data_IF_659521828445
#
_entry.id   IF_659521828445
#
_cell.length_a   1.000
_cell.length_b   1.000
_cell.length_c   1.000
_cell.angle_alpha   90.00
_cell.angle_beta   90.00
_cell.angle_gamma   90.00
#
_symmetry.space_group_name_H-M   'P 1'
#
loop_
_entity.id
_entity.type
_entity.pdbx_description
1 polymer ?
#
# COMPACT_ATOMS: atom_id res chain seq x y z
N UNK A 1 -19.17 -9.19 15.52
CA UNK A 1 -19.61 -9.33 13.89
C UNK A 1 -17.97 -8.46 14.09
N UNK A 2 -17.02 -8.74 12.91
CA UNK A 2 -16.13 -8.05 13.08
C UNK A 2 -16.33 -7.03 11.81
N UNK A 3 -15.92 -5.92 11.96
CA UNK A 3 -15.84 -4.74 10.69
C UNK A 3 -14.80 -5.55 9.41
N UNK A 4 -14.85 -5.31 8.02
CA UNK A 4 -14.13 -5.85 7.46
C UNK A 4 -13.58 -4.46 6.70
N UNK A 5 -12.59 -3.71 6.13
CA UNK A 5 -12.21 -2.72 5.19
C UNK A 5 -11.67 -3.56 4.26
N UNK A 6 -11.92 -2.72 3.09
CA UNK A 6 -11.03 -3.00 1.83
C UNK A 6 -10.30 -1.80 1.27
N UNK A 7 -9.23 -2.67 1.35
CA UNK A 7 -8.10 -1.41 1.33
C UNK A 7 -7.78 -2.28 -0.41
N UNK A 8 -7.28 -0.69 -1.19
CA UNK A 8 -7.09 -1.02 -2.62
C UNK A 8 -5.53 -0.31 -2.48
N UNK A 9 -4.82 -0.53 -2.67
CA UNK A 9 -3.22 -0.47 -2.52
C UNK A 9 -2.45 -0.50 -4.14
N UNK A 10 -2.04 0.84 -4.87
CA UNK A 10 -1.10 0.70 -6.55
C UNK A 10 -0.31 1.69 -6.31
N UNK A 11 0.93 1.27 -6.37
CA UNK A 11 2.31 1.61 -6.62
C UNK A 11 3.06 1.30 -7.24
N UNK A 12 4.40 2.00 -7.63
CA UNK A 12 5.57 1.43 -8.63
C UNK A 12 6.58 1.48 -7.35
N UNK A 13 7.20 0.24 -7.23
CA UNK A 13 8.61 0.59 -6.25
C UNK A 13 9.63 0.80 -7.23
N UNK A 14 10.42 1.90 -6.34
CA UNK A 14 12.02 2.02 -7.40
C UNK A 14 12.73 1.09 -7.54
N UNK A 15 13.29 1.21 -8.79
CA UNK A 15 14.81 0.54 -9.34
C UNK A 15 15.61 -0.35 -8.05
N UNK A 16 15.83 0.21 -7.20
CA UNK A 16 17.15 0.15 -6.00
C UNK A 16 16.05 -0.34 -4.77
N UNK A 17 15.15 -1.39 -5.15
CA UNK A 17 14.71 -1.48 -3.90
C UNK A 17 14.97 -3.30 -3.06
N UNK A 18 15.73 -3.30 -2.13
CA UNK A 18 16.37 -4.26 -1.82
C UNK A 18 15.60 -5.70 -1.64
N UNK A 19 16.31 -6.34 -2.43
CA UNK A 19 15.83 -7.80 -1.84
C UNK A 19 15.30 -8.62 -1.01
N UNK A 20 15.77 -7.95 0.66
CA UNK A 20 15.28 -8.05 1.75
C UNK A 20 13.70 -7.66 2.06
N UNK A 21 13.60 -6.09 1.38
CA UNK A 21 12.13 -5.76 1.18
C UNK A 21 11.66 -6.42 0.54
N UNK A 22 11.22 -7.00 -0.80
CA UNK A 22 10.77 -7.88 -1.61
C UNK A 22 10.12 -9.21 -1.48
N UNK A 23 11.53 -9.10 -0.69
CA UNK A 23 10.63 -11.26 -0.13
C UNK A 23 10.11 -10.34 1.36
N UNK A 24 10.21 -9.64 2.28
CA UNK A 24 8.87 -9.38 3.08
C UNK A 24 8.11 -9.24 1.97
N UNK A 25 7.73 -8.14 1.37
CA UNK A 25 6.60 -8.19 0.85
C UNK A 25 5.88 -9.42 -0.02
N UNK A 26 6.65 -9.68 -0.56
CA UNK A 26 6.16 -11.11 -1.00
C UNK A 26 5.37 -11.63 -0.03
N UNK A 27 6.27 -12.19 1.40
CA UNK A 27 5.50 -13.08 2.50
C UNK A 27 4.25 -12.60 3.15
N UNK A 28 4.24 -10.94 2.86
CA UNK A 28 2.65 -10.33 3.48
C UNK A 28 2.02 -10.42 2.42
N UNK A 29 2.61 -10.34 0.75
CA UNK A 29 1.52 -10.62 -0.03
C UNK A 29 0.77 -12.01 -0.38
N UNK A 30 1.67 -12.96 0.83
CA UNK A 30 0.98 -14.83 0.78
C UNK A 30 1.75 -14.96 -0.55
N UNK A 31 2.35 -14.42 -1.55
CA UNK A 31 3.04 -15.04 -3.02
C UNK A 31 4.73 -16.38 -2.23
N UNK A 32 4.99 -16.56 -1.07
CA UNK A 32 5.65 -17.03 -0.40
C UNK A 32 5.60 -17.12 1.02
N UNK A 33 5.47 -18.59 1.59
CA UNK A 33 5.29 -18.75 3.04
C UNK A 33 6.43 -18.87 3.87
N UNK A 34 7.71 -18.56 2.91
CA UNK A 34 9.09 -18.65 3.88
C UNK A 34 8.89 -16.81 4.60
N UNK A 35 9.23 -16.72 5.79
CA UNK A 35 9.20 -15.50 6.67
C UNK A 35 10.45 -14.75 6.27
N UNK A 36 10.79 -13.75 6.38
CA UNK A 36 11.75 -12.49 5.98
C UNK A 36 12.81 -12.82 7.32
N UNK A 37 14.30 -13.05 7.03
CA UNK A 37 14.91 -12.97 7.80
C UNK A 37 15.41 -12.13 8.92
N UNK A 38 14.59 -10.47 8.25
CA UNK A 38 15.28 -9.49 8.84
C UNK A 38 14.23 -8.81 8.45
N UNK A 39 12.87 -9.11 8.90
CA UNK A 39 11.79 -7.76 8.77
C UNK A 39 11.90 -6.55 9.18
N UNK A 40 11.33 -5.23 8.75
CA UNK A 40 10.87 -4.51 8.73
C UNK A 40 9.86 -3.74 9.24
N UNK A 41 8.93 -4.61 8.62
CA UNK A 41 7.42 -4.36 9.13
C UNK A 41 7.49 -4.93 10.42
N UNK A 42 7.07 -4.59 11.73
CA UNK A 42 6.96 -5.03 12.97
C UNK A 42 5.19 -6.40 12.72
N UNK A 43 5.21 -6.67 11.45
CA UNK A 43 3.97 -7.44 11.96
C UNK A 43 4.45 -8.86 10.98
N UNK A 44 4.27 -9.78 11.83
CA UNK A 44 4.57 -11.09 11.91
C UNK A 44 3.82 -12.30 10.91
N UNK A 45 2.76 -11.82 11.03
CA UNK A 45 1.23 -12.63 9.72
C UNK A 45 1.77 -12.05 8.51
N UNK A 46 1.26 -12.40 7.69
CA UNK A 46 0.97 -12.08 6.33
C UNK A 46 -0.75 -11.43 5.87
N UNK A 47 0.06 -9.84 6.01
CA UNK A 47 -1.00 -8.63 6.10
C UNK A 47 -1.77 -8.27 5.02
N UNK A 48 -1.28 -8.21 4.08
CA UNK A 48 -2.03 -7.96 2.32
C UNK A 48 -2.21 -9.65 1.59
N UNK A 49 -2.31 -10.74 2.41
CA UNK A 49 -3.24 -11.53 1.64
C UNK A 49 -4.88 -11.57 0.81
N UNK A 50 -5.19 -12.73 0.15
CA UNK A 50 -6.43 -13.05 0.19
C UNK A 50 -6.92 -14.06 0.87
N UNK A 51 -8.07 -13.50 1.55
CA UNK A 51 -9.06 -15.08 1.77
C UNK A 51 -9.32 -15.77 0.89
N UNK A 52 -9.47 -16.76 1.20
CA UNK A 52 -9.92 -17.68 0.37
C UNK A 52 -11.29 -17.94 -0.18
N UNK A 53 -11.98 -17.76 0.92
CA UNK A 53 -13.60 -16.98 1.46
C UNK A 53 -14.23 -15.49 1.28
N UNK A 54 -13.12 -15.11 0.67
CA UNK A 54 -13.35 -13.12 0.67
C UNK A 54 -14.58 -12.75 -0.06
N UNK A 55 -15.85 -12.35 0.64
CA UNK A 55 -17.20 -11.82 0.00
C UNK A 55 -16.83 -10.63 -0.85
N UNK A 56 -15.20 -10.17 -1.56
CA UNK A 56 -15.93 -8.97 -1.90
C UNK A 56 -16.16 -8.84 -3.23
N UNK A 57 -16.87 -7.98 -3.93
CA UNK A 57 -17.11 -8.18 -4.78
C UNK A 57 -16.17 -7.99 -6.30
N UNK A 58 -15.86 -9.10 -7.34
CA UNK A 58 -14.54 -9.03 -7.98
C UNK A 58 -13.77 -9.75 -7.22
N UNK A 59 -13.67 -10.35 -5.92
CA UNK A 59 -12.79 -10.87 -5.44
C UNK A 59 -11.46 -9.87 -4.85
N UNK A 60 -10.62 -10.10 -3.81
CA UNK A 60 -9.11 -9.95 -3.90
C UNK A 60 -8.28 -9.79 -4.83
N UNK A 61 -7.19 -9.06 -5.12
CA UNK A 61 -6.43 -9.36 -5.74
C UNK A 61 -5.54 -8.94 -5.39
N UNK A 62 -3.88 -9.60 -5.48
CA UNK A 62 -2.71 -9.04 -5.40
C UNK A 62 -1.52 -9.74 -6.77
N UNK A 63 -1.12 -8.71 -6.71
CA UNK A 63 -0.09 -8.45 -8.00
C UNK A 63 1.27 -7.36 -7.75
N UNK A 64 2.27 -8.63 -8.10
CA UNK A 64 3.58 -7.78 -7.77
C UNK A 64 4.47 -8.16 -9.10
N UNK A 65 4.86 -7.31 -10.25
CA UNK A 65 5.06 -7.22 -11.50
C UNK A 65 6.08 -7.00 -11.93
N UNK A 66 7.18 -8.24 -11.98
CA UNK A 66 8.88 -6.82 -12.53
C UNK A 66 8.31 -6.63 -13.75
N UNK A 67 9.05 -4.99 -13.73
CA UNK A 67 9.03 -4.32 -15.15
C UNK A 67 10.50 -4.34 -15.87
N UNK A 68 10.80 -4.26 -16.61
CA UNK A 68 11.57 -4.56 -17.27
C UNK A 68 12.24 -3.38 -17.68
N UNK A 69 13.85 -2.82 -17.88
CA UNK A 69 14.26 -1.94 -17.84
C UNK A 69 13.97 -1.49 -19.26
N UNK A 70 13.41 -0.31 -19.65
CA UNK A 70 13.33 0.45 -20.97
C UNK A 70 13.77 1.90 -21.52
N UNK A 71 14.52 2.12 -22.40
CA UNK A 71 14.84 3.30 -23.32
C UNK A 71 15.46 4.08 -21.95
N UNK A 72 16.90 3.75 -21.44
CA UNK A 72 17.35 4.13 -19.97
C UNK A 72 16.74 4.47 -19.06
N UNK A 73 15.48 3.95 -18.82
CA UNK A 73 14.72 3.64 -17.82
C UNK A 73 15.12 2.16 -16.78
N UNK A 74 15.62 2.28 -15.21
CA UNK A 74 16.16 0.61 -14.96
C UNK A 74 14.41 0.30 -14.86
N UNK A 75 14.95 -1.04 -14.51
CA UNK A 75 13.26 -1.40 -13.86
C UNK A 75 12.93 -1.05 -12.65
N UNK A 76 11.60 -1.87 -12.52
CA UNK A 76 10.98 -1.56 -11.49
C UNK A 76 9.73 -2.27 -11.27
N UNK A 77 9.12 -2.47 -9.84
CA UNK A 77 7.84 -3.30 -9.77
C UNK A 77 6.66 -2.86 -9.38
N UNK A 78 5.54 -2.68 -10.27
CA UNK A 78 4.47 -3.10 -9.98
C UNK A 78 3.59 -3.55 -9.07
N UNK A 79 3.55 -2.90 -7.87
CA UNK A 79 2.57 -3.22 -6.83
C UNK A 79 0.93 -2.76 -7.17
N UNK A 80 0.00 -4.08 -7.05
CA UNK A 80 -0.83 -3.92 -7.17
C UNK A 80 -2.18 -4.88 -5.72
N UNK A 81 -3.05 -4.37 -4.83
CA UNK A 81 -3.06 -4.81 -3.54
C UNK A 81 -4.80 -4.33 -3.93
N UNK A 82 -5.67 -5.66 -3.45
CA UNK A 82 -7.45 -5.17 -3.15
C UNK A 82 -7.71 -6.34 -2.30
N UNK A 83 -7.59 -5.93 -1.03
CA UNK A 83 -8.03 -7.05 0.06
C UNK A 83 -8.91 -6.62 1.34
N UNK A 84 -9.30 -7.73 1.88
CA UNK A 84 -10.45 -7.12 2.97
C UNK A 84 -8.87 -7.02 4.39
N UNK A 85 -8.94 -5.77 5.00
CA UNK A 85 -8.25 -5.83 6.77
C UNK A 85 -9.63 -6.00 7.31
N UNK A 86 -9.25 -6.98 8.51
CA UNK A 86 -9.99 -6.56 9.57
C UNK A 86 -9.94 -5.79 10.46
N UNK A 87 -11.22 -5.23 11.46
CA UNK A 87 -10.93 -4.43 12.46
C UNK A 87 -9.86 -4.64 13.69
N UNK A 88 -9.60 -5.35 14.07
CA UNK A 88 -8.64 -5.51 15.13
C UNK A 88 -7.00 -4.89 14.63
N UNK A 89 -6.63 -5.30 13.21
CA UNK A 89 -5.51 -4.85 12.47
C UNK A 89 -5.54 -3.77 12.19
N UNK A 90 -6.68 -3.08 11.68
CA UNK A 90 -6.73 -1.95 11.04
C UNK A 90 -6.09 -0.71 11.59
N UNK A 91 -6.21 -0.30 12.90
CA UNK A 91 -5.78 0.65 13.64
C UNK A 91 -3.81 0.59 13.06
N UNK A 92 -3.35 -0.81 13.61
CA UNK A 92 -1.82 -1.18 13.32
C UNK A 92 -1.16 -0.50 11.56
N UNK A 93 -2.08 -1.42 10.49
CA UNK A 93 -2.01 -2.00 9.48
C UNK A 93 -1.56 -0.64 9.15
N UNK A 94 -2.71 0.52 8.96
CA UNK A 94 -3.13 2.00 8.64
C UNK A 94 -1.70 2.96 8.49
N UNK A 95 -1.34 2.62 9.74
CA UNK A 95 0.13 3.27 10.18
C UNK A 95 1.37 2.62 9.44
N UNK A 96 1.55 1.21 9.42
CA UNK A 96 2.58 0.55 9.23
C UNK A 96 2.63 0.06 8.29
N UNK A 97 2.07 -0.44 7.04
CA UNK A 97 1.80 -0.50 6.01
C UNK A 97 2.14 0.30 4.65
N UNK A 98 1.48 1.81 4.70
CA UNK A 98 1.43 2.74 3.82
C UNK A 98 3.13 3.71 4.03
N UNK A 99 3.51 3.64 5.52
CA UNK A 99 4.50 4.00 5.83
C UNK A 99 5.78 3.07 5.24
N UNK A 100 6.00 1.95 5.48
CA UNK A 100 6.32 0.70 5.19
C UNK A 100 6.93 1.06 3.57
N UNK A 101 5.62 1.06 2.85
CA UNK A 101 5.67 1.06 1.50
C UNK A 101 6.18 1.98 1.06
N UNK A 102 5.77 3.34 1.28
CA UNK A 102 6.26 4.96 0.85
C UNK A 102 7.77 5.21 0.55
N UNK A 103 8.79 4.25 1.57
CA UNK A 103 10.09 4.02 1.69
C UNK A 103 10.94 3.67 0.53
N UNK A 104 10.36 2.82 -0.51
CA UNK A 104 10.47 2.31 -1.80
C UNK A 104 9.59 2.71 -2.54
N UNK A 105 8.28 3.59 -2.74
CA UNK A 105 7.70 4.06 -3.67
C UNK A 105 8.80 5.02 -4.50
N UNK A 106 8.44 5.25 -6.39
CA UNK A 106 8.71 5.76 -6.97
C UNK A 106 7.15 6.36 -7.51
N UNK A 107 5.95 5.88 -6.74
CA UNK A 107 4.91 6.52 -6.94
C UNK A 107 5.05 7.82 -5.99
N UNK A 108 4.26 8.83 -6.46
CA UNK A 108 4.27 9.76 -6.21
C UNK A 108 3.12 10.57 -5.85
N UNK A 109 1.75 11.13 -4.81
CA UNK A 109 0.63 11.65 -4.86
C UNK A 109 -0.29 9.90 -4.16
N UNK A 110 -1.10 10.07 -4.27
CA UNK A 110 -2.21 9.15 -4.06
C UNK A 110 -1.35 7.47 -5.02
N UNK A 111 -1.71 6.97 -3.92
CA UNK A 111 -1.26 5.16 -3.49
C UNK A 111 -2.29 4.31 -3.47
N UNK A 112 -3.75 4.99 -3.38
CA UNK A 112 -4.62 3.76 -2.73
C UNK A 112 -5.71 4.75 -1.83
N UNK A 113 -6.57 3.79 -1.43
CA UNK A 113 -7.67 4.17 -0.64
C UNK A 113 -8.08 2.61 0.49
N UNK A 114 -8.81 3.45 1.80
CA UNK A 114 -10.07 2.12 2.57
C UNK A 114 -11.12 2.70 2.69
N UNK A 115 -12.08 2.09 1.96
CA UNK A 115 -13.05 1.72 2.52
C UNK A 115 -14.02 0.32 3.40
N UNK A 116 -14.86 1.07 4.08
CA UNK A 116 -15.85 -0.23 4.68
C UNK A 116 -16.39 -0.84 3.47
N UNK A 117 -16.63 -2.51 4.11
CA UNK A 117 -17.00 -3.46 3.32
C UNK A 117 -18.22 -3.20 2.28
N UNK A 118 -19.02 -2.51 2.35
CA UNK A 118 -20.29 -1.90 1.85
C UNK A 118 -20.39 -0.62 1.49
N UNK A 119 -19.79 0.49 1.81
CA UNK A 119 -19.18 1.63 1.53
C UNK A 119 -18.82 1.64 0.02
N UNK A 120 -19.60 2.47 -0.92
CA UNK A 120 -18.89 3.23 -2.13
C UNK A 120 -17.84 4.02 -1.97
N UNK A 121 -17.92 4.99 -1.18
CA UNK A 121 -16.98 5.53 -1.09
C UNK A 121 -15.71 5.77 -0.14
N UNK A 122 -14.53 5.59 -0.11
CA UNK A 122 -13.64 6.13 0.86
C UNK A 122 -13.45 6.14 1.35
N UNK A 123 -13.36 5.95 3.01
CA UNK A 123 -12.79 7.09 4.04
C UNK A 123 -11.88 7.35 4.31
N UNK A 124 -10.66 7.02 3.64
CA UNK A 124 -8.90 7.37 3.93
C UNK A 124 -8.58 7.15 2.28
N UNK A 125 -7.61 8.16 1.75
CA UNK A 125 -6.89 8.08 1.06
C UNK A 125 -5.39 8.02 1.16
N UNK A 126 -4.64 7.45 0.58
CA UNK A 126 -3.19 6.83 1.00
C UNK A 126 -2.72 7.88 0.00
N UNK A 127 -1.65 8.65 0.49
CA UNK A 127 -0.43 9.39 -0.41
C UNK A 127 1.22 9.21 -0.32
N UNK A 128 2.02 9.22 -0.82
CA UNK A 128 2.91 8.96 -0.61
C UNK A 128 4.07 10.61 -1.41
N UNK A 129 4.54 10.79 -0.97
CA UNK A 129 5.72 12.04 -1.08
C UNK A 129 6.99 11.84 -0.50
N UNK A 130 7.97 11.71 -1.10
CA UNK A 130 9.77 11.44 -0.38
C UNK A 130 9.93 10.83 0.44
N UNK A 131 9.53 9.33 0.15
CA UNK A 131 8.94 7.90 0.72
C UNK A 131 9.28 8.57 1.78
N UNK A 132 7.71 9.34 2.23
CA UNK A 132 7.31 9.58 3.64
C UNK A 132 5.20 9.16 3.14
N UNK A 133 4.62 8.54 4.12
CA UNK A 133 3.15 8.24 3.87
C UNK A 133 2.22 9.21 4.25
N UNK A 134 1.10 10.05 3.43
CA UNK A 134 -0.26 10.39 4.28
C UNK A 134 -1.10 10.09 4.02
N UNK A 135 -1.85 10.61 4.69
CA UNK A 135 -3.35 10.39 4.56
C UNK A 135 -4.72 11.18 4.46
N UNK A 136 -5.69 11.44 4.24
CA UNK A 136 -7.02 12.11 3.97
C UNK A 136 -8.21 11.82 3.86
N UNK A 137 -9.04 11.77 4.84
CA UNK A 137 -10.52 11.63 4.28
C UNK A 137 -10.77 12.57 3.39
N UNK A 138 -11.90 12.19 3.04
CA UNK A 138 -13.00 13.21 2.23
C UNK A 138 -13.06 14.10 1.87
N UNK A 139 -12.57 15.42 1.38
CA UNK A 139 -12.40 16.12 1.68
C UNK A 139 -11.38 17.37 2.72
N UNK A 140 -10.71 16.88 3.51
CA UNK A 140 -9.39 16.74 4.34
C UNK A 140 -8.23 17.10 3.70
N UNK A 141 -7.66 18.09 4.59
CA UNK A 141 -6.15 18.23 3.58
C UNK A 141 -5.31 16.94 4.30
N UNK A 142 -4.47 16.70 3.30
CA UNK A 142 -3.57 15.68 3.60
C UNK A 142 -2.32 15.73 4.50
N UNK A 143 -2.59 14.67 5.64
CA UNK A 143 -1.76 14.70 6.90
C UNK A 143 -0.93 13.36 7.01
N UNK A 144 0.44 13.93 6.97
CA UNK A 144 1.39 12.66 7.61
C UNK A 144 1.15 12.02 8.19
N UNK A 145 0.93 9.87 8.13
CA UNK A 145 1.19 9.19 8.63
C UNK A 145 2.05 8.99 10.29
N UNK A 146 3.24 9.60 9.61
CA UNK A 146 3.98 9.35 10.68
C UNK A 146 4.38 11.28 10.95
N UNK A 147 4.65 11.56 12.22
CA UNK A 147 4.48 12.94 13.12
C UNK A 147 6.13 13.36 12.29
N UNK A 148 7.15 12.75 11.92
CA UNK A 148 8.84 13.00 11.22
C UNK A 148 8.32 13.90 9.84
N UNK A 149 7.45 13.51 9.06
CA UNK A 149 6.98 13.62 7.77
C UNK A 149 7.23 15.06 7.13
N UNK A 150 7.50 16.04 6.68
CA UNK A 150 7.47 17.47 5.97
C UNK A 150 5.88 17.19 5.40
N UNK A 151 5.91 18.30 5.43
CA UNK A 151 4.08 18.53 4.92
C UNK A 151 4.05 18.06 3.56
N UNK A 152 2.64 17.92 3.24
CA UNK A 152 2.35 17.41 2.02
C UNK A 152 2.67 18.88 1.08
N UNK A 153 3.11 18.74 -0.16
CA UNK A 153 3.07 19.48 -1.07
C UNK A 153 2.68 19.62 -2.33
N UNK A 154 2.76 18.07 -2.75
CA UNK A 154 2.18 17.75 -4.54
C UNK A 154 0.60 18.05 -4.63
N UNK A 155 0.71 19.42 -5.40
CA UNK A 155 -0.36 19.43 -5.70
C UNK A 155 -1.09 18.76 -6.42
N UNK A 156 -2.35 18.06 -6.87
CA UNK A 156 -3.12 17.15 -7.40
C UNK A 156 -2.22 17.82 -8.98
N UNK A 157 -1.69 16.74 -9.56
CA UNK A 157 -1.35 17.29 -11.42
C UNK A 157 -3.00 16.70 -11.30
N UNK A 158 -3.76 18.34 -11.67
CA UNK A 158 -5.09 17.99 -12.82
C UNK A 158 -4.61 17.05 -13.82
N UNK A 159 -4.60 15.61 -13.95
CA UNK A 159 -4.37 15.30 -14.86
C UNK A 159 -5.25 16.51 -15.62
N UNK A 160 -4.88 16.65 -16.74
CA UNK A 160 -5.19 17.74 -17.66
C UNK A 160 -4.52 16.90 -19.22
N UNK A 161 -5.92 16.65 -20.24
CA UNK A 161 -6.13 15.46 -21.07
C UNK A 161 -5.12 16.05 -22.05
#
# INVERSE_FOLDING_TARGET
>A
MSLHYEWTLSLRLRPDTPAPFLDELRFHLGLTERPPEKPELEIDWPCLVTEPDDTLPGGSVRSLVAQRPYLNRPGSFGLFVRTFVLDDAMYELILAVPAWLARWSLTQGWIGQAREELSLHPWLNFYVQDGHAYAAGPGDGVEPLNGSAPPFTLNYTSDTP
#
